data_IF_568432111753
#
_entry.id   IF_568432111753
#
_cell.length_a   1.000
_cell.length_b   1.000
_cell.length_c   1.000
_cell.angle_alpha   90.00
_cell.angle_beta   90.00
_cell.angle_gamma   90.00
#
_symmetry.space_group_name_H-M   'P 1'
#
loop_
_entity.id
_entity.type
_entity.pdbx_description
1 polymer ?
#
# COMPACT_ATOMS: atom_id res chain seq x y z
N UNK A 1 10.89 -1.79 20.52
CA UNK A 1 10.04 -1.76 19.03
C UNK A 1 10.72 -1.20 17.69
N UNK A 2 9.93 -1.31 16.42
CA UNK A 2 10.91 -1.26 15.53
C UNK A 2 12.16 -2.04 15.32
N UNK A 3 13.13 -1.05 14.80
CA UNK A 3 14.54 -1.49 14.40
C UNK A 3 15.14 -1.94 15.68
N UNK A 4 14.98 -1.36 16.41
CA UNK A 4 15.61 -1.85 18.22
C UNK A 4 15.62 -2.97 18.06
N UNK A 5 14.12 -3.44 18.36
CA UNK A 5 13.18 -5.07 18.39
C UNK A 5 13.93 -6.08 17.18
N UNK A 6 14.21 -5.69 15.78
CA UNK A 6 14.77 -6.80 14.93
C UNK A 6 16.09 -7.17 15.24
N UNK A 7 16.87 -5.88 15.55
CA UNK A 7 18.41 -6.26 16.26
C UNK A 7 18.84 -6.07 17.11
N UNK A 8 17.77 -6.45 18.15
CA UNK A 8 17.99 -6.43 19.89
C UNK A 8 19.21 -7.14 19.98
N UNK A 9 19.58 -8.21 19.71
CA UNK A 9 20.83 -9.53 20.01
C UNK A 9 22.57 -8.62 19.21
N UNK A 10 22.14 -7.89 18.13
CA UNK A 10 23.40 -6.94 17.62
C UNK A 10 23.57 -5.88 18.30
N UNK A 11 22.44 -5.29 18.90
CA UNK A 11 22.43 -4.10 19.74
C UNK A 11 23.31 -4.28 20.96
N UNK A 12 22.72 -5.41 21.73
CA UNK A 12 23.37 -5.73 23.13
C UNK A 12 24.71 -6.41 23.43
N UNK A 13 25.40 -6.43 21.94
CA UNK A 13 26.52 -7.11 22.00
C UNK A 13 27.79 -6.64 22.02
N UNK A 14 28.64 -7.00 23.15
CA UNK A 14 29.74 -6.26 23.19
C UNK A 14 31.03 -5.84 22.11
N UNK A 15 30.94 -7.30 21.80
CA UNK A 15 32.03 -7.19 20.54
C UNK A 15 31.74 -6.29 19.46
N UNK A 16 30.34 -5.60 18.82
CA UNK A 16 29.97 -5.05 18.35
C UNK A 16 29.46 -3.37 18.73
N UNK A 17 30.45 -2.83 19.64
CA UNK A 17 30.22 -1.80 20.39
C UNK A 17 30.68 -0.59 19.77
N UNK A 18 31.42 -1.11 18.44
CA UNK A 18 32.12 -0.02 17.87
C UNK A 18 32.03 -0.32 16.50
N UNK A 19 30.81 -1.30 15.86
CA UNK A 19 30.40 -1.39 14.88
C UNK A 19 28.80 -0.88 14.79
N UNK A 20 28.57 0.34 14.35
CA UNK A 20 27.18 1.02 14.22
C UNK A 20 26.63 0.63 13.05
N UNK A 21 25.43 0.12 13.51
CA UNK A 21 23.69 -0.31 12.95
C UNK A 21 23.53 0.56 11.98
N UNK A 22 23.93 0.62 10.56
CA UNK A 22 23.65 1.41 9.69
C UNK A 22 22.40 1.44 8.62
N UNK A 23 21.38 2.20 8.70
CA UNK A 23 19.89 2.17 8.64
C UNK A 23 20.12 2.68 6.68
N UNK A 24 19.20 2.35 5.99
CA UNK A 24 19.03 3.23 4.60
C UNK A 24 18.31 4.43 4.83
N UNK A 25 18.17 4.92 6.06
CA UNK A 25 17.30 6.15 5.89
C UNK A 25 18.10 7.40 6.21
N UNK A 26 17.59 8.33 5.47
CA UNK A 26 18.07 9.28 5.03
C UNK A 26 17.83 10.63 6.08
N UNK A 27 18.22 11.18 6.99
CA UNK A 27 17.69 11.84 8.10
C UNK A 27 16.94 13.13 7.39
N UNK A 28 17.44 13.42 6.68
CA UNK A 28 17.23 14.77 6.17
C UNK A 28 15.61 14.33 5.28
N UNK A 29 15.65 13.59 4.61
CA UNK A 29 14.43 13.33 3.82
C UNK A 29 13.33 12.31 4.38
N UNK A 30 13.73 12.13 5.90
CA UNK A 30 13.25 11.60 6.73
C UNK A 30 11.81 12.45 7.66
N UNK A 31 13.09 13.50 7.78
CA UNK A 31 11.99 14.80 8.43
C UNK A 31 11.54 15.60 7.70
N UNK A 32 11.99 15.98 6.33
CA UNK A 32 11.30 16.31 5.26
C UNK A 32 9.64 15.76 4.98
N UNK A 33 9.83 14.28 4.99
CA UNK A 33 8.42 13.48 5.10
C UNK A 33 7.74 13.69 6.08
N UNK A 34 7.76 13.73 6.95
CA UNK A 34 7.23 14.11 8.77
C UNK A 34 6.79 15.55 8.58
N UNK A 35 7.20 16.09 8.14
CA UNK A 35 6.77 17.80 7.81
C UNK A 35 5.74 18.03 7.18
N UNK A 36 5.84 17.34 6.09
CA UNK A 36 5.32 17.28 4.75
C UNK A 36 3.87 16.48 5.38
N UNK A 37 3.64 15.51 5.64
CA UNK A 37 2.72 14.30 6.33
C UNK A 37 2.01 15.08 7.48
N UNK A 38 2.49 16.05 8.40
CA UNK A 38 1.88 16.40 9.25
C UNK A 38 1.03 17.80 8.87
N UNK A 39 1.50 18.43 8.00
CA UNK A 39 1.17 19.44 7.30
C UNK A 39 -0.32 18.94 6.61
N UNK A 40 -0.09 18.28 5.97
CA UNK A 40 -1.22 17.79 5.17
C UNK A 40 -1.99 16.73 6.14
N UNK A 41 -1.79 16.64 7.03
CA UNK A 41 -2.83 15.19 8.44
C UNK A 41 -3.59 16.69 9.07
N UNK A 42 -2.85 17.96 9.33
CA UNK A 42 -3.39 18.81 9.74
C UNK A 42 -4.78 19.14 8.51
N UNK A 43 -4.41 19.81 7.30
CA UNK A 43 -5.01 20.33 6.29
C UNK A 43 -6.55 19.47 6.29
N UNK A 44 -6.05 18.10 6.29
CA UNK A 44 -7.59 17.11 6.05
C UNK A 44 -8.11 16.95 7.29
N UNK A 45 -7.71 17.61 7.94
CA UNK A 45 -8.08 16.82 9.64
C UNK A 45 -8.22 15.26 9.43
N UNK A 46 -7.38 14.70 9.08
CA UNK A 46 -7.35 13.44 8.69
C UNK A 46 -6.79 12.70 10.27
N UNK A 47 -7.21 11.83 10.75
CA UNK A 47 -6.96 10.73 11.93
C UNK A 47 -5.58 10.41 12.17
N UNK A 48 -4.80 10.49 10.96
CA UNK A 48 -3.36 9.60 10.78
C UNK A 48 -2.46 10.24 9.25
N UNK A 49 -1.55 9.39 9.51
CA UNK A 49 -0.93 9.64 8.26
C UNK A 49 0.40 8.51 7.74
N UNK A 50 0.78 8.45 6.67
CA UNK A 50 1.73 7.45 6.51
C UNK A 50 2.46 8.11 5.34
N UNK A 51 3.85 7.92 5.11
CA UNK A 51 4.87 7.98 3.90
C UNK A 51 5.57 6.81 3.87
N UNK A 52 6.33 6.08 2.72
CA UNK A 52 7.35 5.65 2.42
C UNK A 52 8.19 6.07 1.22
N UNK A 53 9.35 6.42 1.22
CA UNK A 53 10.11 6.61 0.27
C UNK A 53 11.35 5.75 0.20
N UNK A 54 11.28 4.95 -1.09
CA UNK A 54 11.89 4.26 -1.56
C UNK A 54 13.01 4.24 -3.14
N UNK A 55 13.95 3.50 -2.49
CA UNK A 55 14.90 3.19 -3.92
C UNK A 55 14.18 1.96 -5.08
N UNK A 56 14.05 2.45 -6.06
CA UNK A 56 13.21 1.43 -6.84
C UNK A 56 13.82 0.38 -7.19
N UNK A 57 15.50 0.28 -7.27
CA UNK A 57 16.08 -0.47 -7.97
C UNK A 57 16.82 -1.69 -6.50
N UNK A 58 17.13 -1.06 -5.50
CA UNK A 58 17.55 -1.85 -4.52
C UNK A 58 16.36 -1.91 -3.54
N UNK A 59 15.18 -1.49 -3.12
CA UNK A 59 14.47 -1.77 -2.47
C UNK A 59 14.62 -0.40 -0.81
N UNK A 60 15.81 0.11 -0.53
CA UNK A 60 15.92 0.50 0.38
C UNK A 60 15.48 1.20 0.51
N UNK A 61 14.90 1.59 1.68
CA UNK A 61 13.81 2.83 2.36
C UNK A 61 14.42 3.74 2.62
N UNK A 62 14.43 5.00 2.35
CA UNK A 62 15.16 6.39 2.69
C UNK A 62 14.06 6.77 3.42
N UNK A 63 13.07 7.33 3.36
CA UNK A 63 12.18 7.52 4.74
C UNK A 63 10.74 6.30 5.07
N UNK A 64 10.48 6.42 6.31
CA UNK A 64 9.30 6.02 6.69
C UNK A 64 8.42 6.56 7.61
N UNK A 65 7.57 7.31 7.70
CA UNK A 65 6.70 8.14 8.67
C UNK A 65 5.39 7.61 9.10
N UNK A 66 5.18 7.24 10.08
CA UNK A 66 3.47 7.36 10.26
C UNK A 66 3.44 7.83 11.46
N UNK A 67 2.03 8.71 11.10
CA UNK A 67 1.38 9.90 12.16
C UNK A 67 0.22 9.64 12.55
N UNK A 68 -0.03 9.81 13.83
CA UNK A 68 0.90 10.67 14.81
C UNK A 68 1.25 9.83 15.57
N UNK A 69 3.04 10.67 15.65
CA UNK A 69 4.31 10.11 16.68
C UNK A 69 4.14 9.90 17.50
N UNK A 70 4.84 9.54 18.65
CA UNK A 70 5.18 10.35 19.56
C UNK A 70 7.23 10.32 20.01
N UNK A 71 7.28 10.95 21.41
CA UNK A 71 8.71 11.24 21.50
C UNK A 71 9.12 10.31 21.97
N UNK A 72 10.23 9.25 21.27
CA UNK A 72 10.71 8.22 21.98
C UNK A 72 11.21 8.02 23.59
N UNK A 73 11.76 9.04 23.89
CA UNK A 73 12.05 9.40 25.33
C UNK A 73 10.78 9.69 26.07
N UNK A 74 9.58 9.62 26.52
CA UNK A 74 8.50 10.20 26.48
C UNK A 74 7.53 8.82 26.06
N UNK A 75 7.87 7.85 25.36
CA UNK A 75 7.27 6.79 25.44
C UNK A 75 5.57 6.57 25.96
N UNK A 76 4.51 6.97 25.72
CA UNK A 76 3.21 6.68 26.22
C UNK A 76 2.63 4.83 26.44
N UNK A 77 2.13 4.75 27.51
CA UNK A 77 1.84 3.26 27.52
C UNK A 77 1.12 2.62 26.41
N UNK A 78 1.23 1.08 26.40
CA UNK A 78 0.25 0.10 25.34
C UNK A 78 -1.11 0.60 25.41
N UNK A 79 -1.75 1.10 24.50
CA UNK A 79 -3.05 1.06 24.78
C UNK A 79 -3.55 -0.70 25.39
N UNK A 80 -4.54 -0.42 26.50
CA UNK A 80 -5.39 -1.37 27.23
C UNK A 80 -6.89 -1.64 26.70
N UNK A 81 -7.29 -0.60 25.96
CA UNK A 81 -9.02 -0.82 25.50
C UNK A 81 -8.48 0.29 24.04
N UNK A 82 -9.88 0.03 22.98
CA UNK A 82 -10.08 0.84 22.14
C UNK A 82 -9.30 -0.02 20.73
N UNK A 83 -9.35 0.70 19.70
CA UNK A 83 -8.27 0.47 18.53
C UNK A 83 -7.45 0.95 18.49
N UNK A 84 -5.88 0.01 18.34
CA UNK A 84 -4.95 -0.07 18.12
C UNK A 84 -4.32 0.75 17.45
N UNK A 85 -4.74 1.14 16.42
CA UNK A 85 -4.33 2.05 15.44
C UNK A 85 -4.97 3.97 16.00
N UNK A 86 -5.39 3.83 17.19
CA UNK A 86 -5.89 5.31 17.73
C UNK A 86 -4.54 5.78 18.71
N UNK A 87 -3.63 4.41 18.85
CA UNK A 87 -2.40 4.99 19.45
C UNK A 87 -1.28 5.29 18.68
N UNK A 88 -0.71 6.70 19.16
CA UNK A 88 1.04 6.93 18.22
C UNK A 88 2.01 5.89 18.25
N UNK A 89 1.87 4.65 18.81
CA UNK A 89 2.31 3.14 18.97
C UNK A 89 2.29 2.64 17.50
N UNK A 90 1.47 2.37 17.12
CA UNK A 90 0.76 1.82 15.89
C UNK A 90 1.38 2.64 14.36
N UNK A 91 2.67 1.61 14.08
CA UNK A 91 2.68 2.36 12.82
C UNK A 91 2.24 1.57 11.72
N UNK A 92 1.32 2.97 11.31
CA UNK A 92 0.65 2.67 10.28
C UNK A 92 1.59 2.34 8.95
N UNK A 93 2.42 2.40 8.42
CA UNK A 93 3.31 2.31 7.38
C UNK A 93 3.61 1.00 7.30
N UNK A 94 3.90 0.02 8.65
CA UNK A 94 4.03 -1.21 8.55
C UNK A 94 2.94 -2.37 9.33
N UNK A 95 1.68 -1.94 9.83
CA UNK A 95 0.77 -2.11 10.54
C UNK A 95 -0.59 -1.88 9.88
N UNK A 96 -0.68 -1.09 9.02
CA UNK A 96 -1.70 -0.57 8.42
C UNK A 96 -2.68 -1.42 7.68
N UNK A 97 -3.66 -1.97 7.61
CA UNK A 97 -4.28 -2.25 6.29
C UNK A 97 -5.29 -1.72 5.89
N UNK A 98 -5.33 -1.41 4.21
CA UNK A 98 -6.42 -0.40 3.67
C UNK A 98 -6.90 -0.66 2.73
N UNK A 99 -8.04 -0.51 1.90
CA UNK A 99 -8.55 -0.93 0.68
C UNK A 99 -7.78 0.11 -0.03
N UNK A 100 -7.04 -0.41 -0.95
CA UNK A 100 -6.22 0.29 -1.85
C UNK A 100 -6.94 1.00 -3.25
N UNK A 101 -8.05 0.49 -2.93
CA UNK A 101 -9.14 1.30 -4.00
C UNK A 101 -8.43 1.72 -5.28
N UNK A 102 -8.29 2.63 -5.97
CA UNK A 102 -7.91 3.13 -7.20
C UNK A 102 -6.38 2.93 -7.39
N UNK A 103 -5.16 2.58 -6.44
CA UNK A 103 -3.79 2.60 -6.62
C UNK A 103 -3.82 1.42 -6.61
N UNK A 104 -4.98 0.02 -6.86
CA UNK A 104 -4.81 -0.91 -7.21
C UNK A 104 -4.83 -1.29 -8.83
N UNK A 105 -5.28 -0.40 -9.68
CA UNK A 105 -5.68 -0.67 -11.00
C UNK A 105 -4.63 -0.54 -11.91
N UNK A 106 -3.38 -0.25 -11.84
CA UNK A 106 -2.11 -0.22 -12.61
C UNK A 106 -1.60 -1.66 -12.23
N UNK A 107 -1.88 -2.73 -11.60
CA UNK A 107 -1.62 -4.19 -11.06
C UNK A 107 -2.27 -4.94 -11.81
N UNK A 108 -3.90 -4.28 -11.85
CA UNK A 108 -4.86 -4.91 -13.16
C UNK A 108 -4.10 -4.87 -14.52
N UNK A 109 -3.77 -3.31 -14.81
CA UNK A 109 -3.36 -3.45 -16.55
C UNK A 109 -2.41 -3.96 -16.52
N UNK A 110 -1.36 -3.66 -15.55
CA UNK A 110 0.00 -4.41 -16.04
C UNK A 110 -0.14 -6.61 -16.14
N UNK A 111 -1.05 -6.64 -15.58
CA UNK A 111 -1.24 -8.30 -15.63
C UNK A 111 -1.79 -8.17 -17.60
N UNK A 112 -2.80 -7.66 -17.68
CA UNK A 112 -3.05 -7.74 -18.94
C UNK A 112 -2.20 -6.89 -20.02
N UNK A 113 -1.38 -6.28 -19.39
CA UNK A 113 -0.41 -5.91 -20.82
C UNK A 113 0.78 -6.96 -21.02
N UNK A 114 0.87 -8.20 -19.53
CA UNK A 114 1.90 -8.86 -19.67
C UNK A 114 1.84 -10.16 -19.91
N UNK A 115 0.24 -10.50 -20.06
CA UNK A 115 -0.31 -11.52 -20.64
C UNK A 115 -0.71 -11.25 -22.19
N UNK A 116 -0.49 -10.02 -22.95
CA UNK A 116 -0.62 -10.01 -24.03
C UNK A 116 -2.46 -9.39 -24.44
N UNK A 117 -2.87 -9.15 -23.18
CA UNK A 117 -4.69 -9.41 -23.59
C UNK A 117 -4.41 -8.21 -24.22
N UNK A 118 -4.13 -7.19 -23.56
CA UNK A 118 -4.62 -5.67 -24.20
C UNK A 118 -3.09 -4.87 -24.75
N UNK A 119 -3.30 -3.60 -25.19
CA UNK A 119 -2.22 -2.64 -25.34
C UNK A 119 -2.77 -1.69 -25.02
N UNK A 120 -1.62 -1.00 -24.79
CA UNK A 120 -2.18 0.99 -24.20
C UNK A 120 -3.27 1.46 -25.05
N UNK A 121 -3.18 1.27 -26.14
CA UNK A 121 -4.30 1.58 -27.40
C UNK A 121 -5.73 1.26 -27.36
N UNK A 122 -5.66 -0.12 -26.69
CA UNK A 122 -6.74 -1.09 -27.01
C UNK A 122 -8.00 -0.10 -26.30
N UNK A 123 -9.20 -0.18 -27.02
CA UNK A 123 -10.60 0.25 -26.88
C UNK A 123 -11.42 -0.53 -25.72
N UNK A 124 -11.52 -0.30 -24.43
CA UNK A 124 -12.52 -0.88 -22.97
C UNK A 124 -13.72 -0.39 -23.22
N UNK A 125 -14.42 -0.99 -23.29
CA UNK A 125 -16.70 -0.33 -22.91
C UNK A 125 -16.53 -0.31 -21.62
N UNK A 126 -16.63 1.42 -21.92
CA UNK A 126 -17.06 2.07 -20.38
C UNK A 126 -18.45 2.69 -19.98
N UNK A 127 -19.66 2.22 -20.82
CA UNK A 127 -21.21 2.11 -20.82
C UNK A 127 -21.22 2.03 -19.32
N UNK A 128 -21.66 3.07 -18.58
CA UNK A 128 -22.16 2.68 -17.53
C UNK A 128 -23.61 2.85 -17.01
N UNK A 129 -24.38 1.91 -16.04
CA UNK A 129 -23.46 1.49 -15.26
C UNK A 129 -23.31 0.40 -15.37
N UNK A 130 -22.24 -0.48 -14.97
CA UNK A 130 -21.97 -1.48 -15.22
C UNK A 130 -22.78 -2.91 -14.04
N UNK A 131 -23.38 -3.51 -14.16
CA UNK A 131 -24.01 -4.35 -12.53
C UNK A 131 -22.83 -5.53 -12.82
N UNK A 132 -22.43 -6.21 -11.37
CA UNK A 132 -21.74 -7.32 -11.05
C UNK A 132 -22.35 -7.91 -10.25
N UNK A 133 -23.08 -8.90 -9.79
CA UNK A 133 -24.06 -9.65 -8.85
C UNK A 133 -24.87 -8.32 -8.19
N UNK A 134 -24.57 -8.25 -6.87
CA UNK A 134 -25.60 -7.36 -6.66
C UNK A 134 -24.55 -5.85 -6.33
N UNK A 135 -23.84 -5.84 -7.21
CA UNK A 135 -23.04 -4.08 -6.78
C UNK A 135 -23.21 -3.86 -8.22
N UNK A 136 -23.34 -2.24 -7.82
CA UNK A 136 -23.30 -1.51 -9.18
C UNK A 136 -22.29 -0.75 -9.35
N UNK A 137 -21.53 -0.64 -10.75
CA UNK A 137 -19.97 -0.19 -10.62
C UNK A 137 -20.51 1.21 -11.42
N UNK A 138 -19.88 2.28 -11.19
CA UNK A 138 -19.94 3.70 -11.56
C UNK A 138 -19.01 4.42 -11.98
N UNK A 139 -18.30 4.96 -13.18
CA UNK A 139 -17.35 6.23 -12.98
C UNK A 139 -17.94 7.21 -12.24
N UNK A 140 -16.48 7.99 -11.56
CA UNK A 140 -17.06 9.47 -11.21
C UNK A 140 -17.60 10.29 -12.25
N UNK A 141 -17.22 10.58 -13.60
CA UNK A 141 -17.84 11.03 -14.52
C UNK A 141 -18.03 10.14 -15.54
N UNK A 142 -19.04 10.45 -16.36
CA UNK A 142 -19.13 9.76 -17.74
C UNK A 142 -17.59 10.32 -18.81
N UNK A 143 -17.28 9.15 -19.21
CA UNK A 143 -16.02 9.68 -20.16
C UNK A 143 -16.28 9.41 -21.51
N UNK A 144 -17.19 9.03 -21.92
CA UNK A 144 -18.12 8.61 -22.89
C UNK A 144 -18.04 6.94 -22.81
N UNK A 145 -18.64 6.50 -24.31
CA UNK A 145 -19.10 4.83 -24.25
C UNK A 145 -17.20 3.83 -24.31
N UNK A 146 -16.54 4.67 -24.57
CA UNK A 146 -15.02 3.51 -24.39
C UNK A 146 -14.13 4.37 -24.17
N UNK A 147 -13.23 3.66 -23.28
CA UNK A 147 -11.59 4.43 -23.34
C UNK A 147 -10.51 3.55 -23.71
N UNK A 148 -9.42 3.97 -24.04
CA UNK A 148 -7.85 3.52 -24.33
C UNK A 148 -7.34 3.09 -23.43
N UNK A 149 -6.86 1.16 -22.80
CA UNK A 149 -6.06 1.38 -21.42
C UNK A 149 -5.47 2.14 -20.94
N UNK A 150 -4.86 3.14 -21.57
CA UNK A 150 -3.84 4.01 -21.14
C UNK A 150 -5.32 5.02 -20.28
N UNK A 151 -6.38 5.56 -20.83
CA UNK A 151 -7.08 6.18 -20.60
C UNK A 151 -7.77 5.79 -19.70
N UNK A 152 -8.25 4.53 -19.14
CA UNK A 152 -8.37 4.00 -17.86
C UNK A 152 -7.36 4.15 -16.63
N UNK A 153 -6.42 4.37 -16.74
CA UNK A 153 -5.69 4.51 -16.02
C UNK A 153 -5.90 6.20 -15.81
N UNK A 154 -5.40 7.17 -16.45
CA UNK A 154 -5.62 8.39 -16.62
C UNK A 154 -7.04 8.94 -15.98
N UNK A 155 -7.71 8.50 -15.87
CA UNK A 155 -9.65 9.12 -15.87
C UNK A 155 -9.39 8.42 -14.39
N UNK A 156 -8.90 6.87 -14.20
CA UNK A 156 -9.39 6.02 -13.50
C UNK A 156 -10.65 5.87 -13.14
N UNK A 157 -10.38 4.87 -14.31
CA UNK A 157 -12.22 4.39 -14.54
C UNK A 157 -12.63 3.60 -13.72
N UNK A 158 -13.26 3.02 -13.18
CA UNK A 158 -13.92 1.38 -12.55
C UNK A 158 -14.62 0.70 -13.43
N UNK A 159 -14.89 1.51 -14.31
CA UNK A 159 -15.32 0.31 -15.19
C UNK A 159 -15.02 -0.46 -16.15
N UNK A 160 -13.99 0.48 -16.60
CA UNK A 160 -12.76 -0.13 -17.50
C UNK A 160 -11.92 -0.70 -16.74
N UNK A 161 -11.59 -0.60 -15.50
CA UNK A 161 -10.86 -1.11 -14.59
C UNK A 161 -11.17 -3.19 -14.65
N UNK A 162 -12.12 -2.61 -14.24
CA UNK A 162 -13.59 -3.99 -14.00
C UNK A 162 -13.25 -4.66 -15.38
N UNK A 163 -13.80 -4.27 -16.30
CA UNK A 163 -13.53 -5.08 -17.60
C UNK A 163 -12.45 -5.74 -17.68
N UNK A 164 -11.47 -4.81 -17.65
CA UNK A 164 -10.09 -5.34 -17.85
C UNK A 164 -9.87 -6.61 -16.97
N UNK A 165 -10.09 -6.43 -15.38
CA UNK A 165 -10.07 -7.52 -14.42
C UNK A 165 -10.83 -9.00 -14.82
N UNK A 166 -12.42 -8.85 -15.52
CA UNK A 166 -12.80 -9.84 -16.19
C UNK A 166 -12.13 -10.84 -17.21
N UNK A 167 -11.55 -9.45 -18.56
CA UNK A 167 -10.85 -10.15 -19.34
C UNK A 167 -9.91 -11.49 -18.75
N UNK A 168 -9.58 -10.81 -18.02
CA UNK A 168 -7.58 -11.73 -16.70
C UNK A 168 -8.60 -13.12 -16.24
N UNK A 169 -9.45 -12.68 -15.44
CA UNK A 169 -10.07 -14.14 -14.92
C UNK A 169 -9.51 -13.80 -13.68
N UNK A 170 -10.20 -14.39 -12.28
CA UNK A 170 -9.83 -14.16 -11.03
C UNK A 170 -8.91 -15.41 -11.07
N UNK A 171 -8.70 -16.34 -11.51
CA UNK A 171 -7.52 -17.21 -11.27
C UNK A 171 -6.24 -16.49 -11.84
N UNK A 172 -6.11 -15.85 -12.78
CA UNK A 172 -4.44 -15.34 -13.62
C UNK A 172 -4.79 -13.91 -12.47
N UNK A 173 -5.29 -13.45 -12.04
CA UNK A 173 -5.41 -12.31 -11.31
C UNK A 173 -4.79 -12.81 -9.56
N UNK A 174 -5.37 -14.39 -9.16
CA UNK A 174 -4.73 -14.40 -8.01
C UNK A 174 -3.45 -14.79 -8.09
N UNK A 175 -3.38 -15.67 -9.09
CA UNK A 175 -1.65 -16.49 -9.72
C UNK A 175 -0.68 -15.40 -9.25
N UNK A 176 -0.68 -13.93 -10.20
CA UNK A 176 -0.04 -12.50 -10.37
C UNK A 176 0.08 -11.84 -9.11
N UNK A 177 -1.43 -11.89 -8.14
CA UNK A 177 -0.92 -11.01 -6.81
C UNK A 177 0.29 -11.77 -6.03
N UNK A 178 0.09 -13.14 -5.76
CA UNK A 178 0.96 -14.22 -5.14
C UNK A 178 2.18 -14.56 -5.43
N UNK A 179 2.70 -14.06 -6.89
CA UNK A 179 3.30 -14.22 -7.95
C UNK A 179 4.11 -12.64 -7.14
N UNK A 180 3.75 -11.32 -6.91
CA UNK A 180 4.07 -10.11 -6.55
C UNK A 180 4.23 -9.90 -5.48
N UNK A 181 4.17 -11.25 -4.37
CA UNK A 181 3.96 -10.80 -2.85
C UNK A 181 2.98 -10.49 -2.28
N UNK A 182 1.76 -10.20 -2.57
CA UNK A 182 0.55 -9.73 -2.29
C UNK A 182 -0.29 -10.42 -1.11
N UNK A 183 0.08 -11.64 -1.29
CA UNK A 183 -0.35 -12.90 -0.35
C UNK A 183 0.53 -12.93 1.19
N UNK A 184 1.36 -12.17 1.25
CA UNK A 184 2.47 -12.71 2.49
C UNK A 184 2.30 -11.32 3.26
N UNK A 185 2.91 -11.26 4.34
CA UNK A 185 3.67 -10.21 5.24
C UNK A 185 4.79 -9.72 4.76
N UNK A 186 4.71 -8.59 4.63
CA UNK A 186 5.83 -7.54 4.12
C UNK A 186 7.54 -7.78 4.62
N UNK A 187 8.19 -8.33 4.13
CA UNK A 187 9.22 -8.34 4.58
C UNK A 187 10.08 -7.39 4.54
N UNK A 188 10.11 -6.59 5.56
CA UNK A 188 11.09 -5.27 5.75
C UNK A 188 11.73 -5.74 7.85
N UNK A 189 12.77 -4.74 7.86
CA UNK A 189 13.14 -5.34 9.18
C UNK A 189 12.70 -4.62 10.35
N UNK A 190 11.42 -4.63 10.36
CA UNK A 190 10.43 -4.18 11.26
C UNK A 190 9.66 -5.46 11.82
N UNK A 191 9.50 -5.55 13.17
CA UNK A 191 8.83 -6.88 13.40
C UNK A 191 7.48 -7.09 13.64
N UNK A 192 6.76 -5.58 13.65
CA UNK A 192 5.18 -5.11 13.09
C UNK A 192 4.71 -5.66 12.02
N UNK A 193 5.94 -5.58 11.43
CA UNK A 193 5.28 -5.83 9.32
C UNK A 193 5.30 -7.21 8.61
N UNK A 194 6.31 -8.22 10.00
CA UNK A 194 6.42 -9.76 9.83
C UNK A 194 4.67 -9.79 10.54
N UNK A 195 4.25 -9.72 11.27
CA UNK A 195 3.00 -9.54 12.06
C UNK A 195 1.71 -9.79 11.63
N UNK A 196 1.78 -8.63 10.34
CA UNK A 196 0.31 -8.21 9.43
C UNK A 196 -0.02 -9.11 8.66
N UNK A 197 -0.99 -9.37 8.88
CA UNK A 197 -1.79 -10.56 7.48
C UNK A 197 -1.94 -9.48 6.42
N UNK A 198 -2.15 -10.05 5.12
CA UNK A 198 -2.99 -8.87 4.04
C UNK A 198 -4.04 -9.21 4.35
N UNK A 199 -4.78 -8.09 3.51
CA UNK A 199 -6.79 -8.40 3.86
C UNK A 199 -6.89 -9.41 2.13
N UNK A 200 -7.06 -10.26 2.91
CA UNK A 200 -7.69 -11.38 1.49
C UNK A 200 -8.74 -11.54 1.25
N UNK A 201 -9.98 -11.80 0.50
CA UNK A 201 -11.37 -11.67 0.14
C UNK A 201 -11.51 -13.37 0.20
N UNK A 202 -12.65 -13.63 1.33
CA UNK A 202 -13.09 -15.24 1.68
C UNK A 202 -13.50 -15.83 0.15
N UNK A 203 -13.58 -14.89 -0.62
CA UNK A 203 -14.20 -15.27 -1.96
C UNK A 203 -13.91 -14.94 -2.95
N UNK A 204 -13.37 -15.57 -4.07
CA UNK A 204 -12.52 -14.99 -5.23
C UNK A 204 -13.85 -14.96 -6.74
N UNK A 205 -13.64 -13.64 -7.33
CA UNK A 205 -14.61 -13.25 -8.24
C UNK A 205 -13.79 -13.25 -9.46
N UNK A 206 -14.25 -12.75 -10.41
CA UNK A 206 -13.42 -11.83 -11.65
C UNK A 206 -12.89 -10.54 -10.99
N UNK A 207 -14.32 -10.17 -10.58
CA UNK A 207 -14.11 -8.53 -9.58
C UNK A 207 -13.74 -8.49 -8.38
N UNK A 208 -12.74 -9.04 -7.53
CA UNK A 208 -12.19 -9.40 -6.55
C UNK A 208 -11.27 -8.22 -5.87
#
# INVERSE_FOLDING_TARGET
>A
AGVERVFDARLRDPERSEDPLRLSIDIEVQSALEEVLAAGMAEMNAKGAMGILMEADTGQIRALASLPDFDPNLRPPLPSRGDPADSPLFNRAAQGRYELGSTFKPLTVALALDTGLVAPTTLIDTKGPMRWGRFTIRDFHNYGPQLTVEDVIVKSSNIGAARIAILQGSKAQQDFLKRIGMFEPVSVELTEAARTTPLLPARWSDLT
#
